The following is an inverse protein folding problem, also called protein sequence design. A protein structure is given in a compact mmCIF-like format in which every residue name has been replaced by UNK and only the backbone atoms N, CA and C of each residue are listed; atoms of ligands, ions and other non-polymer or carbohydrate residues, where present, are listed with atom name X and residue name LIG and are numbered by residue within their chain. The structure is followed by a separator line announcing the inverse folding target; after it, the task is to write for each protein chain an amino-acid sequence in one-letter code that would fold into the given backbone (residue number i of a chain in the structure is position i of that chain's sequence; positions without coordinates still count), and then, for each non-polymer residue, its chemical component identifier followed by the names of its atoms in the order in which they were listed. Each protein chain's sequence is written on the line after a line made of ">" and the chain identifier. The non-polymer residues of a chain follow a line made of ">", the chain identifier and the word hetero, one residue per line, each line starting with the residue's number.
data_IF_920625472011
#
_entry.id   IF_920625472011
#
_cell.length_a   1.000
_cell.length_b   1.000
_cell.length_c   1.000
_cell.angle_alpha   90.00
_cell.angle_beta   90.00
_cell.angle_gamma   90.00
#
_symmetry.space_group_name_H-M   'P 1'
#
loop_
_entity.id
_entity.type
_entity.pdbx_description
1 polymer ?
#
# COMPACT_ATOMS: atom_id res chain seq x y z
N UNK A 1 -18.72 16.90 3.72
CA UNK A 1 -18.12 17.05 2.45
C UNK A 1 -18.72 15.52 1.49
N UNK A 2 -19.21 15.39 0.72
CA UNK A 2 -19.93 14.36 0.17
C UNK A 2 -18.46 13.26 0.06
N UNK A 3 -18.58 12.04 0.28
CA UNK A 3 -17.85 10.75 -0.22
C UNK A 3 -18.69 11.15 -1.80
N UNK A 4 -17.74 11.33 -2.71
CA UNK A 4 -18.01 10.96 -3.70
C UNK A 4 -17.69 9.80 -4.26
N UNK A 5 -18.52 8.55 -3.81
CA UNK A 5 -18.99 7.29 -4.11
C UNK A 5 -18.73 7.04 -5.48
N UNK A 6 -17.56 6.66 -6.05
CA UNK A 6 -17.02 6.14 -7.46
C UNK A 6 -18.34 5.59 -7.95
N UNK A 7 -18.47 5.85 -8.74
CA UNK A 7 -19.62 4.90 -10.44
C UNK A 7 -19.27 3.62 -10.30
N UNK A 8 -19.87 2.53 -10.32
CA UNK A 8 -19.59 0.97 -10.78
C UNK A 8 -18.30 1.40 -11.93
N UNK A 9 -18.63 2.42 -13.05
CA UNK A 9 -17.96 2.17 -13.94
C UNK A 9 -16.42 2.94 -13.92
N UNK A 10 -16.54 4.05 -12.45
CA UNK A 10 -15.27 4.55 -11.89
C UNK A 10 -14.26 3.71 -11.06
N UNK A 11 -15.04 2.61 -10.67
CA UNK A 11 -14.50 1.58 -9.72
C UNK A 11 -13.95 0.53 -10.99
N UNK A 12 -14.45 0.34 -11.56
CA UNK A 12 -14.38 -0.75 -12.43
C UNK A 12 -12.80 -0.30 -13.28
N UNK A 13 -12.73 0.75 -13.76
CA UNK A 13 -11.44 1.49 -14.46
C UNK A 13 -10.47 1.74 -13.50
N UNK A 14 -10.26 1.87 -12.07
CA UNK A 14 -9.48 2.09 -11.23
C UNK A 14 -9.18 0.81 -11.03
N UNK A 15 -9.97 -0.49 -10.84
CA UNK A 15 -9.51 -2.05 -10.62
C UNK A 15 -8.48 -2.47 -12.12
N UNK A 16 -8.84 -1.96 -13.17
CA UNK A 16 -8.07 -2.18 -14.45
C UNK A 16 -7.00 -1.71 -14.47
N UNK A 17 -6.66 -0.44 -14.22
CA UNK A 17 -5.12 0.32 -13.77
C UNK A 17 -4.28 -0.43 -12.76
N UNK A 18 -5.32 -0.48 -11.45
CA UNK A 18 -4.35 -1.51 -11.01
C UNK A 18 -4.18 -2.85 -11.24
N UNK A 19 -4.80 -3.56 -11.63
CA UNK A 19 -4.38 -5.12 -12.55
C UNK A 19 -3.36 -4.45 -13.25
N UNK A 20 -3.37 -3.44 -14.10
CA UNK A 20 -2.22 -3.35 -15.27
C UNK A 20 -0.90 -3.06 -14.72
N UNK A 21 -1.09 -2.26 -13.50
CA UNK A 21 -0.10 -1.96 -12.74
C UNK A 21 0.90 -2.83 -12.12
N UNK A 22 -0.09 -4.10 -11.49
CA UNK A 22 0.54 -5.25 -10.74
C UNK A 22 1.31 -6.29 -12.08
N UNK A 23 1.05 -6.15 -13.26
CA UNK A 23 1.28 -7.18 -13.97
C UNK A 23 2.58 -6.67 -14.62
N UNK A 24 2.81 -4.69 -14.70
CA UNK A 24 4.03 -4.37 -15.00
C UNK A 24 4.91 -4.49 -14.05
N UNK A 25 4.40 -4.37 -13.02
CA UNK A 25 5.34 -4.59 -11.64
C UNK A 25 6.32 -5.83 -11.12
N UNK A 26 5.40 -7.07 -11.42
CA UNK A 26 5.60 -8.14 -11.41
C UNK A 26 6.74 -8.87 -12.56
N UNK A 27 6.26 -8.28 -13.78
CA UNK A 27 7.19 -8.56 -14.80
C UNK A 27 8.10 -7.75 -14.77
N UNK A 28 9.09 -6.72 -14.06
CA UNK A 28 9.89 -6.09 -13.88
C UNK A 28 10.39 -6.80 -12.60
N UNK A 29 11.61 -7.34 -13.12
CA UNK A 29 12.67 -8.13 -12.11
C UNK A 29 14.02 -7.74 -12.28
N UNK A 30 14.75 -7.36 -10.82
CA UNK A 30 15.55 -7.20 -10.49
C UNK A 30 16.40 -8.21 -10.70
N UNK A 31 17.81 -8.90 -11.88
CA UNK A 31 18.31 -9.82 -11.69
C UNK A 31 19.55 -9.07 -11.08
N UNK A 32 20.38 -9.88 -10.34
CA UNK A 32 21.04 -9.18 -9.90
C UNK A 32 21.59 -7.76 -9.27
N UNK A 33 20.54 -7.22 -9.37
CA UNK A 33 20.10 -5.78 -8.67
C UNK A 33 18.65 -5.58 -7.94
N UNK A 34 18.85 -4.47 -6.98
CA UNK A 34 17.79 -4.63 -6.29
C UNK A 34 16.96 -3.61 -6.51
N UNK A 35 15.10 -3.93 -5.91
CA UNK A 35 14.33 -2.80 -6.48
C UNK A 35 13.79 -3.02 -4.89
N UNK A 36 13.21 -1.55 -4.64
CA UNK A 36 12.41 -1.06 -3.85
C UNK A 36 10.92 -0.75 -4.11
N UNK A 37 10.86 -1.28 -2.89
CA UNK A 37 8.65 -1.13 -2.32
C UNK A 37 8.75 -0.47 -0.99
N UNK A 38 8.04 1.00 -1.59
CA UNK A 38 7.21 1.78 -0.48
C UNK A 38 5.95 1.97 -0.31
N UNK A 39 5.52 1.67 0.72
CA UNK A 39 4.25 2.20 0.99
C UNK A 39 4.20 3.05 1.80
N UNK A 40 3.02 4.65 1.97
CA UNK A 40 3.03 5.77 2.94
C UNK A 40 1.45 5.63 3.16
N UNK A 41 1.36 5.44 4.27
CA UNK A 41 -0.28 5.75 4.87
C UNK A 41 -0.32 7.58 4.80
N UNK A 42 -1.47 8.05 4.62
CA UNK A 42 -2.09 9.57 4.64
C UNK A 42 -1.94 10.14 5.85
N UNK A 43 -1.36 9.75 7.04
CA UNK A 43 -1.45 9.91 8.29
C UNK A 43 0.13 10.47 8.60
N UNK A 44 1.11 9.74 7.48
CA UNK A 44 2.66 9.53 7.72
C UNK A 44 2.47 11.10 7.34
N UNK A 45 4.13 11.35 7.39
CA UNK A 45 4.87 12.53 7.21
C UNK A 45 6.25 12.24 5.66
N UNK A 46 6.85 12.70 5.45
CA UNK A 46 7.40 12.25 3.92
C UNK A 46 8.63 12.51 4.96
N UNK A 47 8.79 13.55 5.75
CA UNK A 47 9.96 13.47 6.92
C UNK A 47 10.59 12.40 7.13
N UNK A 48 9.31 11.86 7.95
CA UNK A 48 9.86 10.56 8.80
C UNK A 48 10.42 9.05 7.83
N UNK A 49 9.75 9.25 6.16
CA UNK A 49 10.04 7.93 5.29
C UNK A 49 11.69 8.44 4.78
N UNK A 50 11.89 9.59 4.54
CA UNK A 50 13.11 10.23 4.28
C UNK A 50 14.09 9.73 5.06
N UNK A 51 13.99 10.09 6.31
CA UNK A 51 15.01 9.91 7.62
C UNK A 51 15.32 8.24 7.63
N UNK A 52 14.09 7.09 7.04
CA UNK A 52 14.06 5.84 7.79
C UNK A 52 15.29 5.53 6.73
N UNK A 53 14.97 5.97 5.09
CA UNK A 53 15.72 5.60 4.09
C UNK A 53 17.10 6.50 3.92
N UNK A 54 17.38 7.73 4.58
CA UNK A 54 19.14 7.84 4.85
C UNK A 54 19.76 6.84 5.81
N UNK A 55 18.65 6.24 6.54
CA UNK A 55 19.53 5.20 7.54
C UNK A 55 19.34 4.07 6.93
N UNK A 56 18.44 3.72 5.56
CA UNK A 56 18.84 2.38 5.28
C UNK A 56 19.96 2.05 3.86
N UNK A 57 19.97 4.04 3.51
CA UNK A 57 21.60 4.12 2.66
C UNK A 57 22.64 4.24 3.53
N UNK A 58 22.74 4.08 4.75
CA UNK A 58 24.04 3.77 5.71
C UNK A 58 24.03 2.51 5.70
N UNK A 59 23.08 1.85 6.04
CA UNK A 59 22.99 0.46 6.38
C UNK A 59 23.10 -0.39 4.90
N UNK A 60 23.04 0.15 3.91
CA UNK A 60 23.42 -0.65 2.20
C UNK A 60 24.86 -0.19 2.13
N UNK A 61 25.42 0.37 2.47
CA UNK A 61 26.86 0.42 2.90
C UNK A 61 28.12 -0.54 2.82
N UNK A 62 27.40 -1.34 4.09
CA UNK A 62 27.80 -2.42 4.34
C UNK A 62 27.17 -3.84 3.56
N UNK A 63 26.75 -3.67 2.74
CA UNK A 63 26.69 -4.81 1.51
C UNK A 63 27.61 -5.18 0.77
N UNK A 64 28.35 -6.31 0.69
CA UNK A 64 29.61 -6.71 0.56
C UNK A 64 29.63 -6.91 -0.94
N UNK A 65 28.64 -7.18 -1.71
CA UNK A 65 28.18 -7.31 -3.53
C UNK A 65 28.22 -5.52 -3.80
N UNK A 66 29.56 -5.22 -4.61
CA UNK A 66 29.99 -4.10 -5.46
C UNK A 66 28.48 -3.54 -6.40
N UNK A 67 27.76 -4.30 -6.64
CA UNK A 67 26.52 -4.58 -7.89
C UNK A 67 25.63 -4.19 -7.02
N UNK A 68 25.09 -5.16 -6.43
CA UNK A 68 24.09 -4.77 -5.18
C UNK A 68 24.12 -3.82 -4.52
N UNK A 69 24.79 -3.50 -3.59
CA UNK A 69 25.43 -2.15 -3.06
C UNK A 69 25.09 -1.03 -3.61
N UNK A 70 25.43 -0.67 -4.92
CA UNK A 70 25.30 0.50 -6.21
C UNK A 70 23.81 0.37 -6.31
N UNK A 71 23.36 -0.67 -6.67
CA UNK A 71 21.54 -0.99 -7.23
C UNK A 71 20.75 -0.33 -6.06
N UNK A 72 21.25 -0.64 -5.12
CA UNK A 72 20.37 -0.23 -3.31
C UNK A 72 20.07 1.06 -3.06
N UNK A 73 21.74 1.53 -3.14
CA UNK A 73 22.01 3.15 -2.63
C UNK A 73 21.44 3.86 -4.18
N UNK A 74 21.39 3.77 -4.97
CA UNK A 74 20.71 4.72 -6.77
C UNK A 74 19.62 3.99 -6.30
N UNK A 75 18.32 2.99 -6.14
CA UNK A 75 17.45 3.03 -5.75
C UNK A 75 16.70 3.73 -4.77
N UNK A 76 17.37 4.02 -3.64
CA UNK A 76 16.95 4.85 -2.24
C UNK A 76 17.40 6.42 -2.65
N UNK A 77 18.07 6.83 -3.54
CA UNK A 77 18.32 7.79 -3.83
C UNK A 77 17.42 8.39 -4.68
N UNK A 78 17.13 7.64 -5.84
CA UNK A 78 16.16 7.93 -6.61
C UNK A 78 14.67 8.05 -5.68
N UNK A 79 14.26 7.23 -5.00
CA UNK A 79 13.16 7.17 -3.53
C UNK A 79 13.29 8.71 -2.84
N UNK A 80 14.30 9.15 -2.75
CA UNK A 80 14.62 10.12 -1.69
C UNK A 80 14.11 11.27 -2.87
N UNK A 81 15.01 11.48 -3.91
CA UNK A 81 14.68 12.14 -5.02
C UNK A 81 12.66 12.71 -5.55
N UNK A 82 12.24 11.37 -5.06
CA UNK A 82 10.63 11.63 -5.68
C UNK A 82 10.03 12.29 -4.51
N UNK A 83 10.41 11.35 -3.30
CA UNK A 83 9.81 11.80 -2.38
C UNK A 83 9.81 13.62 -1.61
N UNK A 84 10.89 14.12 -1.86
CA UNK A 84 11.45 15.13 -1.70
C UNK A 84 10.18 16.11 -2.48
N UNK A 85 9.69 15.88 -3.60
CA UNK A 85 8.69 16.45 -4.43
C UNK A 85 7.42 16.64 -3.77
N UNK A 86 7.00 15.70 -2.75
CA UNK A 86 5.53 15.95 -1.84
C UNK A 86 6.08 16.73 -0.80
N UNK A 87 5.50 17.71 -0.61
CA UNK A 87 5.54 18.87 0.47
C UNK A 87 4.07 17.88 1.37
N UNK A 88 3.57 17.14 0.72
CA UNK A 88 2.10 16.57 1.87
C UNK A 88 1.63 15.05 0.79
N UNK A 89 1.48 14.21 1.50
CA UNK A 89 0.90 12.99 1.03
C UNK A 89 -0.22 13.36 0.29
N UNK A 90 -0.85 12.57 -0.52
CA UNK A 90 -1.97 12.42 -1.12
C UNK A 90 -3.33 11.91 0.24
N UNK A 91 -4.18 12.17 0.25
CA UNK A 91 -5.49 11.95 0.47
C UNK A 91 -5.34 10.36 1.26
N UNK A 92 -5.15 9.59 0.19
CA UNK A 92 -4.85 7.89 0.05
C UNK A 92 -3.74 7.43 0.57
N UNK A 93 -2.33 8.12 0.44
CA UNK A 93 -0.92 7.69 0.91
C UNK A 93 -0.71 7.87 -1.03
N UNK A 94 0.86 7.07 -0.54
CA UNK A 94 1.54 6.86 -2.12
C UNK A 94 2.14 5.84 -1.94
N UNK A 95 2.29 5.04 -2.79
CA UNK A 95 3.28 3.85 -3.12
C UNK A 95 4.24 4.33 -4.14
N UNK A 96 5.34 4.08 -3.50
CA UNK A 96 6.48 4.09 -4.49
C UNK A 96 7.35 3.14 -5.03
N UNK A 97 8.11 2.66 -6.12
CA UNK A 97 8.18 1.74 -6.78
C UNK A 97 9.81 2.39 -7.37
N UNK A 98 11.04 1.70 -6.78
CA UNK A 98 11.99 1.96 -7.32
C UNK A 98 12.96 1.12 -7.34
N UNK A 99 13.92 1.36 -8.47
CA UNK A 99 15.05 0.20 -9.36
C UNK A 99 15.34 0.12 -10.34
N UNK A 100 16.45 -0.43 -10.50
CA UNK A 100 17.09 -1.20 -11.82
C UNK A 100 16.53 -2.58 -11.76
N UNK A 101 15.69 -2.59 -13.10
CA UNK A 101 14.80 -4.19 -13.75
C UNK A 101 15.42 -4.05 -14.72
N UNK A 102 15.38 -5.60 -15.32
CA UNK A 102 15.94 -5.65 -16.66
C UNK A 102 14.67 -5.61 -17.39
N UNK A 103 14.92 -5.06 -18.86
CA UNK A 103 14.13 -5.64 -19.87
C UNK A 103 14.16 -6.72 -20.47
N UNK A 104 13.07 -7.12 -21.54
CA UNK A 104 13.28 -8.15 -22.23
C UNK A 104 14.19 -7.90 -23.17
N UNK A 105 14.65 -7.48 -23.87
CA UNK A 105 16.23 -7.07 -24.34
C UNK A 105 17.27 -7.49 -23.71
N UNK A 106 17.60 -7.86 -22.32
CA UNK A 106 18.61 -7.97 -21.16
C UNK A 106 19.34 -6.85 -20.97
N UNK A 107 18.95 -5.37 -21.08
CA UNK A 107 19.35 -4.04 -21.10
C UNK A 107 18.48 -3.69 -18.98
N UNK A 108 19.14 -3.26 -18.62
CA UNK A 108 19.14 -2.38 -17.39
C UNK A 108 18.29 -1.23 -17.65
N UNK A 109 17.29 -1.49 -17.10
CA UNK A 109 16.17 0.33 -17.34
C UNK A 109 16.42 0.55 -15.80
N UNK A 110 15.90 1.75 -15.35
CA UNK A 110 16.01 2.58 -14.21
C UNK A 110 14.24 2.47 -14.09
N UNK A 111 13.53 2.05 -13.15
CA UNK A 111 11.97 2.38 -13.19
C UNK A 111 11.76 3.19 -11.61
N UNK A 112 11.37 3.92 -12.09
CA UNK A 112 10.69 4.88 -10.74
C UNK A 112 9.43 5.47 -10.82
N UNK A 113 8.33 4.73 -9.96
CA UNK A 113 6.95 4.81 -10.28
C UNK A 113 6.29 5.19 -9.27
N UNK A 114 5.23 6.49 -8.85
CA UNK A 114 4.50 6.72 -7.67
C UNK A 114 3.28 6.50 -8.49
N UNK A 115 2.43 6.31 -7.33
CA UNK A 115 0.89 6.15 -7.46
C UNK A 115 0.12 6.65 -6.27
N UNK A 116 -0.74 7.18 -6.19
CA UNK A 116 -1.60 7.83 -5.51
C UNK A 116 -2.58 6.72 -5.93
N UNK A 117 -3.03 5.66 -4.68
CA UNK A 117 -4.35 5.13 -4.67
C UNK A 117 -5.69 4.91 -4.93
N UNK A 118 -6.31 4.55 -5.24
CA UNK A 118 -7.75 5.33 -5.24
C UNK A 118 -8.22 4.51 -3.72
N UNK A 119 -8.02 3.59 -2.94
CA UNK A 119 -8.46 3.42 -1.59
C UNK A 119 -7.03 3.82 -0.86
N UNK A 120 -7.28 4.05 0.62
CA UNK A 120 -6.34 4.12 1.32
C UNK A 120 -5.32 3.84 1.96
N UNK A 121 -4.25 3.14 1.57
CA UNK A 121 -2.98 2.73 1.88
C UNK A 121 -3.36 2.55 3.45
N UNK A 122 -3.40 1.08 3.93
CA UNK A 122 -3.24 0.54 5.52
C UNK A 122 -2.23 0.52 6.35
N UNK A 123 -1.29 0.13 5.59
CA UNK A 123 0.04 -0.05 6.42
C UNK A 123 1.22 0.66 6.14
N UNK A 124 2.54 1.59 6.76
CA UNK A 124 3.20 1.91 6.26
C UNK A 124 4.28 1.17 5.68
N UNK A 125 5.33 0.74 4.55
CA UNK A 125 6.30 -0.35 4.68
C UNK A 125 7.09 0.05 3.68
N UNK A 126 8.63 -0.33 4.05
CA UNK A 126 9.72 -0.22 3.07
C UNK A 126 10.41 -1.84 2.97
N UNK A 127 10.28 -2.25 1.24
CA UNK A 127 11.16 -3.13 1.43
C UNK A 127 11.89 -3.20 0.28
N UNK A 128 13.15 -3.96 0.42
CA UNK A 128 14.08 -3.99 -0.69
C UNK A 128 14.30 -5.04 -0.87
N UNK A 129 14.38 -5.77 -2.24
CA UNK A 129 14.30 -7.18 -2.57
C UNK A 129 14.68 -7.52 -4.20
N UNK A 130 14.54 -8.60 -4.75
CA UNK A 130 14.94 -8.48 -6.44
C UNK A 130 13.32 -8.44 -6.64
N UNK A 131 12.89 -8.19 -6.41
CA UNK A 131 10.99 -7.86 -7.01
C UNK A 131 10.38 -6.88 -6.25
N UNK A 132 9.58 -6.22 -7.05
CA UNK A 132 8.63 -5.26 -6.74
C UNK A 132 7.57 -6.13 -6.01
N UNK A 133 7.30 -5.80 -4.40
CA UNK A 133 6.29 -5.91 -3.45
C UNK A 133 4.83 -5.20 -3.92
N UNK A 134 3.84 -6.30 -4.24
CA UNK A 134 2.24 -5.83 -5.28
C UNK A 134 1.15 -5.67 -3.90
N UNK A 135 1.37 -6.21 -2.69
CA UNK A 135 0.34 -6.59 -1.45
C UNK A 135 -0.40 -5.79 -1.20
N UNK A 136 -0.07 -4.37 -1.12
CA UNK A 136 -0.71 -3.04 -1.01
C UNK A 136 -1.88 -2.99 -2.40
N UNK A 137 -1.34 -3.18 -3.51
CA UNK A 137 -2.18 -3.25 -4.66
C UNK A 137 -3.17 -4.27 -5.18
N UNK A 138 -3.05 -5.55 -4.76
CA UNK A 138 -3.89 -6.67 -4.28
C UNK A 138 -4.87 -6.47 -3.57
N UNK A 139 -4.45 -6.04 -2.24
CA UNK A 139 -5.33 -5.63 -1.16
C UNK A 139 -6.30 -4.63 -2.17
N UNK A 140 -6.20 -3.57 -2.67
CA UNK A 140 -7.29 -2.41 -3.27
C UNK A 140 -7.57 -3.50 -4.54
N UNK A 141 -7.86 -4.95 -4.92
CA UNK A 141 -8.87 -5.02 -5.62
C UNK A 141 -9.39 -5.84 -5.14
N UNK A 142 -9.08 -6.55 -3.68
CA UNK A 142 -9.71 -6.85 -2.55
C UNK A 142 -11.50 -6.66 -3.32
N UNK A 143 -12.35 -7.27 -2.99
CA UNK A 143 -13.97 -6.78 -3.02
C UNK A 143 -14.30 -6.16 -1.99
N UNK A 144 -15.04 -5.23 -2.46
CA UNK A 144 -15.60 -4.25 -0.95
C UNK A 144 -17.10 -4.76 -0.69
N UNK A 145 -16.98 -5.91 -0.70
CA UNK A 145 -18.21 -7.04 -0.14
C UNK A 145 -18.32 -6.80 1.52
N UNK A 146 -19.24 -5.97 1.77
CA UNK A 146 -19.69 -6.03 3.07
C UNK A 146 -20.66 -6.44 3.64
N UNK A 147 -19.67 -7.55 4.56
CA UNK A 147 -21.16 -8.49 4.99
C UNK A 147 -21.31 -7.74 6.49
N UNK A 148 -22.91 -7.95 6.53
CA UNK A 148 -23.78 -7.38 8.21
C UNK A 148 -24.06 -8.43 8.77
N UNK A 149 -23.04 -8.57 9.94
CA UNK A 149 -23.50 -9.98 10.80
C UNK A 149 -24.63 -9.48 12.35
N UNK A 150 -25.33 -9.92 12.64
CA UNK A 150 -25.98 -9.56 14.22
C UNK A 150 -25.92 -10.79 14.62
N UNK A 151 -25.35 -10.38 15.70
CA UNK A 151 -25.18 -11.00 17.21
C UNK A 151 -26.02 -11.50 18.03
N UNK A 152 -26.44 -12.45 18.23
CA UNK A 152 -27.79 -12.48 19.82
C UNK A 152 -27.60 -13.27 20.49
N UNK A 153 -27.42 -12.45 21.57
CA UNK A 153 -27.13 -13.48 22.65
C UNK A 153 -28.39 -12.97 23.67
N UNK A 154 -28.22 -14.03 25.13
CA UNK A 154 -29.20 -13.57 26.29
C UNK A 154 -29.22 -12.32 26.63
N UNK A 155 -28.42 -11.45 26.65
CA UNK A 155 -27.98 -9.98 27.25
C UNK A 155 -28.78 -9.01 26.35
N UNK A 156 -28.56 -9.54 24.68
CA UNK A 156 -28.55 -8.64 23.73
C UNK A 156 -28.73 -8.81 22.49
N UNK A 157 -28.80 -7.57 21.35
CA UNK A 157 -28.24 -7.81 19.96
C UNK A 157 -27.39 -6.79 19.63
N UNK A 158 -26.05 -6.98 19.03
CA UNK A 158 -25.19 -6.37 18.54
C UNK A 158 -25.16 -6.73 16.76
N UNK A 159 -25.09 -5.49 16.08
CA UNK A 159 -25.21 -5.84 14.45
C UNK A 159 -24.10 -5.01 14.14
N UNK A 160 -23.05 -5.66 13.19
CA UNK A 160 -21.68 -4.79 12.69
C UNK A 160 -21.76 -5.38 11.22
N UNK A 161 -20.40 -4.38 10.48
CA UNK A 161 -20.38 -4.85 9.09
C UNK A 161 -19.21 -5.33 9.25
N UNK A 162 -18.28 -5.89 7.77
CA UNK A 162 -17.22 -6.26 8.25
C UNK A 162 -16.64 -6.10 6.27
N UNK A 163 -15.75 -5.22 6.03
CA UNK A 163 -15.66 -5.11 4.73
C UNK A 163 -13.90 -5.51 4.84
N UNK A 164 -13.53 -6.36 3.85
CA UNK A 164 -12.02 -7.25 3.83
C UNK A 164 -11.62 -7.44 5.49
N UNK A 165 -10.77 -6.56 5.97
CA UNK A 165 -10.25 -6.83 7.08
C UNK A 165 -10.95 -5.95 7.81
N UNK A 166 -11.51 -5.11 8.10
CA UNK A 166 -11.95 -4.13 8.65
C UNK A 166 -13.00 -4.40 9.48
N UNK A 167 -13.54 -4.41 11.08
CA UNK A 167 -14.84 -4.58 11.63
C UNK A 167 -15.23 -3.18 11.76
N UNK A 168 -16.70 -2.84 11.88
CA UNK A 168 -17.27 -2.06 12.46
C UNK A 168 -18.51 -2.33 13.02
N UNK A 169 -18.48 -1.83 14.60
CA UNK A 169 -19.82 -2.27 15.27
C UNK A 169 -20.79 -1.28 15.21
N UNK A 170 -22.14 -1.51 14.70
CA UNK A 170 -22.69 -0.58 14.38
C UNK A 170 -23.95 0.18 15.47
N UNK A 171 -24.29 -0.78 16.37
CA UNK A 171 -24.98 -0.97 17.26
C UNK A 171 -25.34 -2.12 18.00
N UNK A 172 -25.20 -1.64 19.17
CA UNK A 172 -26.29 -2.61 20.66
C UNK A 172 -27.92 -2.60 20.97
N UNK A 173 -28.28 -2.94 21.05
CA UNK A 173 -29.74 -3.14 21.76
C UNK A 173 -29.76 -4.08 23.51
N UNK A 174 -29.91 -4.07 24.29
CA UNK A 174 -29.61 -5.03 25.68
C UNK A 174 -31.40 -5.15 25.66
N UNK A 175 -31.60 -6.93 26.57
CA UNK A 175 -32.62 -7.54 26.24
C UNK A 175 -33.28 -7.04 27.92
N UNK A 176 -33.61 -5.87 28.10
CA UNK A 176 -33.92 -5.71 29.26
C UNK A 176 -35.33 -6.65 30.46
N UNK A 177 -35.15 -7.47 30.97
CA UNK A 177 -36.19 -8.58 31.60
C UNK A 177 -37.10 -7.30 32.31
N UNK A 178 -38.66 -7.36 31.81
CA UNK A 178 -39.47 -6.33 32.50
C UNK A 178 -39.81 -7.29 33.81
N UNK A 179 -39.41 -6.69 35.02
CA UNK A 179 -39.48 -7.26 36.31
C UNK A 179 -41.04 -7.29 36.45
N UNK A 180 -41.91 -8.02 36.15
CA UNK A 180 -43.17 -8.21 36.47
C UNK A 180 -43.86 -7.74 37.88
N UNK A 181 -43.97 -6.76 38.26
CA UNK A 181 -44.83 -6.50 39.52
C UNK A 181 -46.08 -6.79 39.64
#
# INVERSE_FOLDING_TARGET
>A
MGDHELSDSEKAIERYKVKKLIQMLESARGMGTSVISIYMTPKEQVSGMVTKLNNEYGTASNIKSHTNKLSVQSAITASLGRLKQYNRLPPNGLLLYCGTVLTADNKEKKLTLDIEPFKPVSRSLYLCDNKFHTEELHRMLESDEKFGFIVVDGSGTTYATLCGSVKEKLGSFTVGATKKT
#
